data_IF_748329767828
#
_entry.id   IF_748329767828
#
_cell.length_a   1.000
_cell.length_b   1.000
_cell.length_c   1.000
_cell.angle_alpha   90.00
_cell.angle_beta   90.00
_cell.angle_gamma   90.00
#
_symmetry.space_group_name_H-M   'P 1'
#
loop_
_entity.id
_entity.type
_entity.pdbx_description
1 polymer ?
#
# COMPACT_ATOMS: atom_id res chain seq x y z
N UNK A 1 -33.99 30.43 -15.88
CA UNK A 1 -33.80 29.22 -15.56
C UNK A 1 -34.80 28.57 -15.11
N UNK A 2 -35.96 29.10 -14.31
CA UNK A 2 -36.98 27.95 -13.62
C UNK A 2 -37.64 27.76 -15.14
N UNK A 3 -37.60 29.01 -16.04
CA UNK A 3 -38.47 28.32 -17.65
C UNK A 3 -37.76 27.66 -18.44
N UNK A 4 -36.43 27.39 -18.53
CA UNK A 4 -35.75 26.44 -18.59
C UNK A 4 -35.90 25.07 -18.44
N UNK A 5 -35.93 25.14 -16.42
CA UNK A 5 -36.22 23.34 -16.02
C UNK A 5 -37.68 23.09 -16.60
N UNK A 6 -38.61 24.17 -16.51
CA UNK A 6 -40.04 23.53 -17.45
C UNK A 6 -40.00 23.70 -18.45
N UNK A 7 -39.10 24.26 -18.90
CA UNK A 7 -38.99 24.30 -20.55
C UNK A 7 -38.51 22.43 -20.98
N UNK A 8 -37.63 21.95 -20.01
CA UNK A 8 -36.45 20.54 -20.42
C UNK A 8 -37.74 19.47 -20.03
N UNK A 9 -38.67 19.55 -18.39
CA UNK A 9 -39.87 19.01 -17.83
C UNK A 9 -40.81 19.24 -19.04
N UNK A 10 -41.33 20.37 -19.84
CA UNK A 10 -42.30 20.46 -20.73
C UNK A 10 -42.15 19.80 -21.85
N UNK A 11 -41.01 19.44 -22.86
CA UNK A 11 -40.62 19.44 -23.57
C UNK A 11 -40.16 17.79 -23.45
N UNK A 12 -40.81 17.15 -22.13
CA UNK A 12 -40.56 15.41 -22.28
C UNK A 12 -39.13 14.75 -22.48
N UNK A 13 -37.83 15.47 -21.85
CA UNK A 13 -36.62 15.04 -21.85
C UNK A 13 -35.93 15.03 -23.01
N UNK A 14 -36.34 15.63 -24.25
CA UNK A 14 -35.67 15.58 -25.26
C UNK A 14 -33.91 15.58 -25.36
N UNK A 15 -33.18 14.52 -26.09
CA UNK A 15 -31.98 14.63 -25.82
C UNK A 15 -30.90 15.86 -26.02
N UNK A 16 -31.39 16.75 -26.74
CA UNK A 16 -30.85 18.36 -27.10
C UNK A 16 -31.12 18.87 -25.77
N UNK A 17 -32.17 19.08 -24.75
CA UNK A 17 -32.57 19.84 -23.88
C UNK A 17 -32.11 18.87 -23.09
N UNK A 18 -31.79 17.56 -22.46
CA UNK A 18 -30.42 16.97 -21.76
C UNK A 18 -29.04 17.12 -22.03
N UNK A 19 -28.45 17.33 -23.39
CA UNK A 19 -27.08 17.72 -23.53
C UNK A 19 -26.95 19.51 -23.05
N UNK A 20 -28.03 20.12 -23.14
CA UNK A 20 -28.18 21.38 -23.04
C UNK A 20 -27.74 21.60 -21.36
N UNK A 21 -28.72 20.41 -20.64
CA UNK A 21 -28.46 20.86 -19.01
C UNK A 21 -27.33 20.76 -19.16
N UNK A 22 -26.86 19.27 -19.32
CA UNK A 22 -25.07 19.01 -18.58
C UNK A 22 -24.55 20.47 -19.07
N UNK A 23 -24.28 20.95 -20.08
CA UNK A 23 -23.12 21.96 -20.68
C UNK A 23 -23.40 22.98 -19.63
N UNK A 24 -24.64 23.52 -19.01
CA UNK A 24 -25.13 24.45 -18.27
C UNK A 24 -25.47 24.21 -17.07
N UNK A 25 -24.98 22.97 -15.93
CA UNK A 25 -25.83 22.71 -14.75
C UNK A 25 -24.49 23.36 -14.06
N UNK A 26 -23.51 23.61 -14.46
CA UNK A 26 -22.68 24.40 -13.27
C UNK A 26 -22.75 25.76 -13.14
N UNK A 27 -22.94 26.27 -14.18
CA UNK A 27 -23.44 27.85 -14.07
C UNK A 27 -24.67 28.31 -13.28
N UNK A 28 -25.46 27.01 -12.96
CA UNK A 28 -26.80 27.33 -11.63
C UNK A 28 -26.23 27.02 -10.57
N UNK A 29 -26.71 27.85 -9.77
CA UNK A 29 -26.69 27.62 -8.47
C UNK A 29 -26.95 26.57 -7.58
N UNK A 30 -26.24 25.88 -6.47
CA UNK A 30 -26.65 24.58 -6.00
C UNK A 30 -28.72 24.93 -5.70
N UNK A 31 -29.05 26.12 -5.03
CA UNK A 31 -30.67 25.93 -5.08
C UNK A 31 -31.24 25.88 -6.08
N UNK A 32 -30.52 26.09 -7.35
CA UNK A 32 -31.28 25.73 -9.20
C UNK A 32 -31.22 24.64 -9.69
N UNK A 33 -29.84 24.06 -8.98
CA UNK A 33 -29.67 22.72 -9.82
C UNK A 33 -30.86 21.61 -8.55
N UNK A 34 -31.56 21.68 -7.49
CA UNK A 34 -32.28 20.49 -7.62
C UNK A 34 -33.78 20.73 -8.05
N UNK A 35 -33.97 22.01 -9.09
CA UNK A 35 -35.12 22.11 -9.03
C UNK A 35 -34.57 21.30 -11.01
N UNK A 36 -33.38 20.52 -11.18
CA UNK A 36 -33.57 19.42 -12.11
C UNK A 36 -33.89 18.00 -11.88
N UNK A 37 -33.70 17.85 -10.59
CA UNK A 37 -34.05 16.22 -10.20
C UNK A 37 -34.68 16.08 -11.08
N UNK A 38 -36.22 16.09 -10.49
CA UNK A 38 -37.54 15.50 -11.83
C UNK A 38 -37.02 15.18 -12.82
N UNK A 39 -36.26 15.56 -13.19
CA UNK A 39 -36.01 15.25 -14.78
C UNK A 39 -34.58 14.53 -14.72
N UNK A 40 -33.77 14.30 -13.96
CA UNK A 40 -32.69 13.61 -13.84
C UNK A 40 -33.10 12.15 -13.18
N UNK A 41 -33.95 12.31 -12.30
CA UNK A 41 -35.17 10.90 -12.07
C UNK A 41 -35.52 10.23 -12.55
N UNK A 42 -36.46 10.89 -13.70
CA UNK A 42 -37.35 10.45 -15.10
C UNK A 42 -36.39 9.53 -15.88
N UNK A 43 -34.98 10.99 -16.32
CA UNK A 43 -34.25 9.74 -16.95
C UNK A 43 -33.05 8.56 -16.58
N UNK A 44 -33.22 8.74 -15.54
CA UNK A 44 -32.41 7.44 -14.67
C UNK A 44 -33.34 6.43 -14.41
N UNK A 45 -34.81 6.63 -14.96
CA UNK A 45 -35.36 4.80 -14.91
C UNK A 45 -34.86 3.81 -15.72
N UNK A 46 -34.53 3.24 -14.85
CA UNK A 46 -34.14 1.36 -15.22
C UNK A 46 -34.76 1.13 -16.19
N UNK A 47 -36.10 1.33 -16.57
CA UNK A 47 -36.83 0.98 -17.69
C UNK A 47 -36.61 1.44 -19.09
N UNK A 48 -35.76 2.15 -18.95
CA UNK A 48 -35.15 2.94 -19.99
C UNK A 48 -33.59 2.20 -20.29
N UNK A 49 -32.92 1.65 -19.63
CA UNK A 49 -31.92 0.71 -19.86
C UNK A 49 -32.01 -0.22 -20.99
N UNK A 50 -31.46 -0.12 -21.89
CA UNK A 50 -31.23 -1.10 -22.99
C UNK A 50 -30.87 -2.96 -22.67
N UNK A 51 -31.54 -3.98 -23.10
CA UNK A 51 -31.17 -5.08 -22.92
C UNK A 51 -30.45 -5.50 -23.79
N UNK A 52 -29.13 -6.46 -22.95
CA UNK A 52 -28.02 -6.87 -24.22
C UNK A 52 -28.24 -7.31 -25.61
N UNK A 53 -29.13 -8.22 -25.84
CA UNK A 53 -29.38 -8.04 -27.30
C UNK A 53 -29.87 -6.88 -28.33
N UNK A 54 -30.10 -5.41 -27.21
CA UNK A 54 -30.00 -4.48 -28.32
C UNK A 54 -29.48 -3.58 -27.96
N UNK A 55 -28.37 -3.68 -27.48
CA UNK A 55 -26.73 -2.76 -27.37
C UNK A 55 -26.48 -3.36 -28.84
N UNK A 56 -26.72 -4.59 -29.60
CA UNK A 56 -25.96 -4.58 -30.43
C UNK A 56 -26.57 -4.57 -31.77
N UNK A 57 -27.88 -3.65 -31.72
CA UNK A 57 -28.79 -3.32 -32.56
C UNK A 57 -28.28 -2.12 -33.14
N UNK A 58 -28.29 -1.93 -34.51
CA UNK A 58 -27.87 -0.40 -34.87
C UNK A 58 -29.34 0.43 -34.73
N UNK A 59 -29.85 0.75 -33.93
CA UNK A 59 -31.24 1.41 -33.94
C UNK A 59 -30.67 2.51 -32.91
N UNK A 60 -31.24 3.74 -33.74
CA UNK A 60 -30.91 5.27 -32.86
C UNK A 60 -31.42 5.67 -31.55
N UNK A 61 -32.22 4.59 -30.95
CA UNK A 61 -33.54 5.14 -30.62
C UNK A 61 -32.70 4.90 -28.87
N UNK A 62 -31.75 3.54 -28.90
CA UNK A 62 -31.24 3.11 -27.86
C UNK A 62 -29.94 4.19 -27.35
N UNK A 63 -29.45 4.89 -28.24
CA UNK A 63 -28.05 5.83 -28.28
C UNK A 63 -29.05 6.89 -27.53
N UNK A 64 -30.05 7.75 -27.56
CA UNK A 64 -31.27 8.64 -26.90
C UNK A 64 -31.05 8.12 -25.67
N UNK A 65 -31.47 7.24 -25.41
CA UNK A 65 -31.73 6.93 -23.99
C UNK A 65 -31.01 6.43 -23.02
N UNK A 66 -29.26 6.00 -23.34
CA UNK A 66 -28.15 5.77 -22.95
C UNK A 66 -27.40 7.50 -22.86
N UNK A 67 -27.82 8.54 -23.65
CA UNK A 67 -27.47 9.23 -23.55
C UNK A 67 -27.83 10.63 -22.31
N UNK A 68 -29.41 10.10 -22.63
CA UNK A 68 -29.91 10.76 -21.17
C UNK A 68 -29.50 10.70 -19.92
N UNK A 69 -29.88 8.71 -19.61
CA UNK A 69 -29.06 8.22 -18.57
C UNK A 69 -27.90 8.74 -18.40
N UNK A 70 -26.75 8.44 -19.10
CA UNK A 70 -25.47 8.82 -18.99
C UNK A 70 -25.23 10.70 -18.51
N UNK A 71 -25.58 11.36 -19.19
CA UNK A 71 -25.77 12.83 -18.97
C UNK A 71 -26.36 13.13 -18.05
N UNK A 72 -27.49 12.61 -17.87
CA UNK A 72 -28.04 12.74 -16.23
C UNK A 72 -27.36 12.30 -14.82
N UNK A 73 -26.79 11.36 -15.28
CA UNK A 73 -25.32 10.87 -13.69
C UNK A 73 -24.39 12.02 -13.97
N UNK A 74 -24.09 11.96 -15.01
CA UNK A 74 -23.31 13.37 -14.85
C UNK A 74 -23.15 14.62 -14.83
N UNK A 75 -24.29 15.50 -14.48
CA UNK A 75 -24.77 16.29 -14.29
C UNK A 75 -25.12 16.14 -12.66
N UNK A 76 -25.88 14.99 -12.39
CA UNK A 76 -25.98 14.87 -11.29
C UNK A 76 -24.86 14.48 -10.05
N UNK A 77 -23.93 13.90 -10.32
CA UNK A 77 -22.25 13.70 -9.99
C UNK A 77 -21.59 15.40 -9.59
N UNK A 78 -22.39 16.17 -10.54
CA UNK A 78 -21.71 17.97 -10.66
C UNK A 78 -22.76 18.20 -9.42
N UNK A 79 -23.48 18.11 -8.64
CA UNK A 79 -24.37 18.11 -7.36
C UNK A 79 -23.57 18.15 -6.07
N UNK A 80 -23.61 19.29 -5.50
CA UNK A 80 -22.85 18.86 -4.52
C UNK A 80 -23.35 18.76 -3.05
N UNK A 81 -24.00 18.18 -2.22
CA UNK A 81 -24.45 17.66 -1.00
C UNK A 81 -26.28 17.56 -1.10
N UNK A 82 -26.53 16.64 -1.50
CA UNK A 82 -27.60 16.29 -1.94
C UNK A 82 -28.14 16.23 -0.79
N UNK A 83 -30.00 16.32 0.02
CA UNK A 83 -30.21 16.16 1.15
C UNK A 83 -30.20 14.37 1.09
N UNK A 84 -30.16 13.95 2.53
CA UNK A 84 -30.16 12.35 2.79
C UNK A 84 -31.47 11.60 2.05
N UNK A 85 -32.22 12.12 2.14
CA UNK A 85 -33.42 11.57 2.14
C UNK A 85 -33.84 11.53 0.40
N UNK A 86 -33.07 12.26 0.22
CA UNK A 86 -33.22 13.02 -1.69
C UNK A 86 -32.32 11.56 -2.40
N UNK A 87 -31.51 11.84 -1.77
CA UNK A 87 -29.92 10.94 -1.67
C UNK A 87 -30.28 9.27 -2.30
N UNK A 88 -31.21 8.86 -0.69
CA UNK A 88 -31.63 7.75 -0.53
C UNK A 88 -32.58 7.18 -1.59
N UNK A 89 -33.70 8.35 -1.69
CA UNK A 89 -34.69 8.02 -3.14
C UNK A 89 -34.21 7.99 -4.39
N UNK A 90 -32.97 8.26 -4.82
CA UNK A 90 -32.54 8.52 -6.12
C UNK A 90 -31.33 7.80 -6.43
N UNK A 91 -30.73 6.86 -4.95
CA UNK A 91 -29.92 6.13 -5.51
C UNK A 91 -29.79 4.41 -5.97
N UNK A 92 -30.96 3.62 -5.82
CA UNK A 92 -31.46 3.10 -6.75
C UNK A 92 -31.28 3.16 -8.52
N UNK A 93 -31.81 4.32 -8.63
CA UNK A 93 -31.70 4.47 -10.23
C UNK A 93 -30.12 4.88 -10.09
N UNK A 94 -29.57 5.61 -9.20
CA UNK A 94 -28.09 6.17 -9.88
C UNK A 94 -27.35 4.68 -10.13
N UNK A 95 -27.74 3.89 -8.98
CA UNK A 95 -26.97 2.40 -9.09
C UNK A 95 -27.06 1.67 -10.22
N UNK A 96 -27.84 1.45 -10.53
CA UNK A 96 -28.22 0.40 -11.56
C UNK A 96 -27.57 0.93 -12.98
N UNK A 97 -27.90 2.53 -13.24
CA UNK A 97 -27.02 3.62 -14.45
C UNK A 97 -25.55 3.02 -14.13
N UNK A 98 -24.82 3.27 -12.97
CA UNK A 98 -23.17 3.14 -13.23
C UNK A 98 -22.91 2.49 -13.23
N UNK A 99 -23.72 1.00 -12.57
CA UNK A 99 -23.74 -0.09 -12.66
C UNK A 99 -23.30 -0.67 -14.33
N UNK A 100 -24.75 -0.31 -15.05
CA UNK A 100 -24.77 -0.39 -16.69
C UNK A 100 -24.09 0.14 -17.40
N UNK A 101 -23.58 1.56 -17.32
CA UNK A 101 -22.57 1.82 -17.66
C UNK A 101 -20.84 1.76 -17.50
N UNK A 102 -20.71 1.62 -15.85
CA UNK A 102 -19.40 0.71 -16.32
C UNK A 102 -19.45 -0.58 -16.91
N UNK A 103 -20.12 -1.62 -16.77
CA UNK A 103 -20.05 -2.96 -17.61
C UNK A 103 -20.09 -2.72 -18.96
N UNK A 104 -20.86 -1.81 -19.81
CA UNK A 104 -20.55 -2.00 -20.84
C UNK A 104 -20.42 -0.90 -21.88
N UNK A 105 -19.57 0.03 -21.16
CA UNK A 105 -19.14 1.42 -21.53
C UNK A 105 -17.79 1.01 -23.04
N UNK A 106 -17.21 -0.27 -23.29
CA UNK A 106 -16.84 -0.32 -23.97
C UNK A 106 -17.89 -0.95 -25.74
N UNK A 107 -19.11 -0.64 -25.39
CA UNK A 107 -20.04 -0.81 -26.75
C UNK A 107 -20.85 0.50 -26.32
N UNK A 108 -20.91 1.13 -25.57
CA UNK A 108 -21.41 2.72 -25.68
C UNK A 108 -21.00 3.38 -26.63
N UNK A 109 -21.20 3.45 -27.96
CA UNK A 109 -20.98 4.23 -29.07
C UNK A 109 -21.62 5.35 -28.76
N UNK A 110 -21.62 6.31 -27.89
CA UNK A 110 -22.18 7.89 -27.79
C UNK A 110 -21.12 8.08 -29.26
N UNK A 111 -21.76 9.24 -29.30
CA UNK A 111 -22.09 10.05 -30.66
C UNK A 111 -20.04 10.68 -30.71
N UNK A 112 -19.43 10.62 -31.71
CA UNK A 112 -18.09 11.16 -31.61
C UNK A 112 -17.20 11.99 -30.61
N UNK A 113 -18.56 12.87 -30.62
CA UNK A 113 -17.76 13.62 -29.48
C UNK A 113 -18.39 13.30 -27.98
N UNK A 114 -18.49 12.27 -27.73
CA UNK A 114 -19.19 11.59 -26.16
C UNK A 114 -19.00 9.99 -26.65
N UNK A 115 -17.44 10.06 -26.05
CA UNK A 115 -17.32 8.61 -25.73
C UNK A 115 -17.05 8.47 -24.23
N UNK A 116 -17.62 7.76 -22.97
CA UNK A 116 -17.81 8.09 -21.75
C UNK A 116 -16.68 6.71 -21.42
N UNK A 117 -15.04 7.28 -21.51
CA UNK A 117 -13.92 6.82 -20.24
C UNK A 117 -14.66 5.97 -19.03
N UNK A 118 -14.35 4.72 -19.14
CA UNK A 118 -14.74 4.16 -17.95
C UNK A 118 -14.14 4.39 -16.79
N UNK A 119 -13.12 5.14 -17.22
CA UNK A 119 -12.26 6.15 -15.83
C UNK A 119 -13.06 7.32 -15.24
N UNK A 120 -13.27 7.44 -16.44
CA UNK A 120 -13.89 9.05 -16.03
C UNK A 120 -15.77 8.85 -15.22
N UNK A 121 -16.52 8.14 -15.75
CA UNK A 121 -17.86 8.09 -15.27
C UNK A 121 -17.28 7.34 -13.68
N UNK A 122 -16.58 6.28 -13.34
CA UNK A 122 -16.13 5.73 -11.79
C UNK A 122 -15.70 6.95 -10.84
N UNK A 123 -14.42 7.96 -11.53
CA UNK A 123 -14.15 8.83 -10.49
C UNK A 123 -15.15 10.22 -10.74
N UNK A 124 -15.72 10.53 -11.45
CA UNK A 124 -16.56 11.33 -10.98
C UNK A 124 -18.01 10.62 -9.97
N UNK A 125 -18.84 9.55 -10.49
CA UNK A 125 -19.38 9.33 -9.32
C UNK A 125 -18.73 8.79 -7.78
N UNK A 126 -17.46 8.52 -7.92
CA UNK A 126 -16.56 8.26 -6.72
C UNK A 126 -16.67 9.85 -6.10
N UNK A 127 -16.27 10.97 -6.32
CA UNK A 127 -16.27 12.02 -6.35
C UNK A 127 -17.68 12.70 -5.64
N UNK A 128 -18.64 12.09 -6.32
CA UNK A 128 -20.08 12.31 -5.55
C UNK A 128 -20.55 11.57 -4.79
N UNK A 129 -19.94 10.24 -4.29
CA UNK A 129 -20.30 9.73 -3.25
C UNK A 129 -19.54 10.17 -1.71
N UNK A 130 -18.21 10.52 -1.73
CA UNK A 130 -17.71 10.40 -0.65
C UNK A 130 -18.04 11.59 0.26
N UNK A 131 -18.72 12.62 -0.45
CA UNK A 131 -19.09 13.32 1.07
C UNK A 131 -20.55 12.54 1.61
N UNK A 132 -20.55 11.45 1.74
CA UNK A 132 -21.96 10.60 2.02
C UNK A 132 -21.76 9.97 2.80
N UNK A 133 -20.16 9.26 3.23
CA UNK A 133 -19.67 8.14 3.60
C UNK A 133 -19.26 8.48 5.16
N UNK A 134 -19.78 9.27 5.40
CA UNK A 134 -20.03 9.95 6.62
C UNK A 134 -21.39 10.26 7.67
N UNK A 135 -22.20 9.38 6.72
CA UNK A 135 -23.71 9.46 7.27
C UNK A 135 -23.73 7.69 6.84
N UNK A 136 -24.39 7.58 8.39
CA UNK A 136 -24.11 6.13 8.74
C UNK A 136 -25.31 4.96 7.46
N UNK A 137 -26.39 6.26 7.75
CA UNK A 137 -27.79 6.05 6.50
C UNK A 137 -27.12 5.21 4.93
N UNK A 138 -26.63 6.29 4.85
CA UNK A 138 -26.30 6.79 3.08
C UNK A 138 -25.00 5.27 2.95
N UNK A 139 -24.09 5.04 3.95
CA UNK A 139 -22.62 4.42 4.17
C UNK A 139 -24.01 2.29 3.90
N UNK A 140 -24.88 2.41 4.97
CA UNK A 140 -25.38 1.02 5.13
C UNK A 140 -26.11 0.65 3.79
N UNK A 141 -26.88 1.69 2.73
CA UNK A 141 -27.42 1.92 1.41
C UNK A 141 -26.40 1.38 0.56
N UNK A 142 -25.33 2.28 0.46
CA UNK A 142 -24.27 1.87 -0.44
C UNK A 142 -23.61 0.52 -0.20
N UNK A 143 -23.51 -0.10 1.40
CA UNK A 143 -22.55 -0.91 1.23
C UNK A 143 -23.38 -2.25 0.75
N UNK A 144 -24.85 -2.30 0.57
CA UNK A 144 -25.26 -3.22 -0.35
C UNK A 144 -25.89 -3.18 -1.39
N UNK A 145 -25.11 -2.35 -2.14
CA UNK A 145 -25.24 -2.51 -3.52
C UNK A 145 -23.98 -3.38 -4.05
N UNK A 146 -24.26 -4.31 -4.49
CA UNK A 146 -23.25 -5.38 -5.24
C UNK A 146 -22.35 -4.66 -6.14
N UNK A 147 -21.42 -4.81 -6.70
CA UNK A 147 -20.14 -4.05 -7.23
C UNK A 147 -19.86 -2.67 -6.93
N UNK A 148 -20.21 -2.19 -6.13
CA UNK A 148 -19.96 -0.72 -5.45
C UNK A 148 -18.26 -0.88 -5.21
N UNK A 149 -17.92 -2.06 -4.93
CA UNK A 149 -16.64 -1.79 -4.30
C UNK A 149 -15.81 -2.18 -5.76
N UNK A 150 -15.75 -2.89 -6.96
CA UNK A 150 -15.33 -2.81 -8.03
C UNK A 150 -15.38 -1.30 -8.84
N UNK A 151 -16.43 -0.40 -8.49
CA UNK A 151 -16.44 0.79 -9.29
C UNK A 151 -15.33 1.59 -8.61
N UNK A 152 -15.35 1.67 -7.17
CA UNK A 152 -14.60 2.65 -6.58
C UNK A 152 -13.18 2.14 -5.92
N UNK A 153 -12.06 0.81 -6.90
CA UNK A 153 -11.58 0.52 -6.96
C UNK A 153 -11.01 1.09 -8.14
N UNK A 154 -11.93 0.90 -9.14
CA UNK A 154 -11.50 1.34 -10.91
C UNK A 154 -11.26 3.01 -10.16
N UNK A 155 -12.10 3.92 -9.38
CA UNK A 155 -11.85 5.03 -9.60
C UNK A 155 -10.49 5.62 -8.73
N UNK A 156 -10.59 4.53 -7.84
CA UNK A 156 -9.08 4.64 -7.05
C UNK A 156 -7.47 4.98 -7.93
N UNK A 157 -7.75 3.93 -9.18
CA UNK A 157 -6.87 3.57 -10.64
C UNK A 157 -6.38 4.88 -11.14
N UNK A 158 -7.84 5.33 -11.70
CA UNK A 158 -7.75 6.86 -12.03
C UNK A 158 -7.43 8.35 -11.24
N UNK A 159 -7.71 8.16 -9.99
CA UNK A 159 -7.42 9.27 -9.04
C UNK A 159 -5.46 9.41 -8.54
N UNK A 160 -5.12 8.26 -8.55
CA UNK A 160 -3.25 7.99 -8.58
C UNK A 160 -2.20 8.54 -10.01
N UNK A 161 -3.75 8.23 -11.28
CA UNK A 161 -2.73 8.96 -12.09
C UNK A 161 -2.92 10.67 -12.58
N UNK A 162 -4.15 11.16 -11.72
CA UNK A 162 -4.29 12.70 -11.77
C UNK A 162 -3.15 13.42 -11.28
N UNK A 163 -2.95 12.89 -10.41
CA UNK A 163 -1.85 13.52 -10.23
C UNK A 163 -1.91 15.43 -9.83
N UNK A 164 -3.01 15.79 -9.39
CA UNK A 164 -2.88 16.78 -9.61
C UNK A 164 -3.47 16.87 -7.72
N UNK A 165 -2.84 17.50 -6.65
CA UNK A 165 -2.84 18.10 -5.16
C UNK A 165 -4.36 17.96 -4.78
N UNK A 166 -5.05 19.03 -5.35
CA UNK A 166 -6.15 19.05 -4.93
C UNK A 166 -7.36 18.66 -4.81
N UNK A 167 -7.41 17.61 -6.00
CA UNK A 167 -8.12 16.58 -6.27
C UNK A 167 -7.91 15.40 -5.11
N UNK A 168 -6.43 15.19 -5.14
CA UNK A 168 -6.18 13.97 -3.89
C UNK A 168 -6.42 14.10 -2.59
N UNK A 169 -6.42 15.38 -2.50
CA UNK A 169 -6.83 16.05 -1.16
C UNK A 169 -8.02 16.20 -0.36
N UNK A 170 -8.74 15.73 -1.33
CA UNK A 170 -10.41 15.95 -1.33
C UNK A 170 -10.27 14.38 -1.22
N UNK A 171 -10.14 13.82 -1.82
CA UNK A 171 -10.38 12.23 -2.62
C UNK A 171 -9.98 11.21 -1.99
N UNK A 172 -8.44 11.44 -1.59
CA UNK A 172 -8.01 10.41 -0.78
C UNK A 172 -8.62 10.20 0.79
N UNK A 173 -8.83 11.23 1.58
CA UNK A 173 -9.78 10.50 2.92
C UNK A 173 -10.87 10.34 2.32
N UNK A 174 -12.11 10.32 1.64
CA UNK A 174 -13.05 9.59 1.56
C UNK A 174 -12.99 8.11 0.97
N UNK A 175 -11.39 8.24 -0.06
CA UNK A 175 -11.44 6.69 -0.23
C UNK A 175 -10.75 5.78 0.65
N UNK A 176 -10.37 6.19 1.79
CA UNK A 176 -9.95 5.82 3.24
C UNK A 176 -11.06 5.36 3.73
N UNK A 177 -11.91 6.42 4.13
CA UNK A 177 -13.01 6.34 4.62
C UNK A 177 -14.28 4.97 4.07
N UNK A 178 -13.72 4.74 2.95
CA UNK A 178 -14.78 4.08 1.87
C UNK A 178 -14.29 2.93 2.07
N UNK A 179 -12.52 2.35 1.61
CA UNK A 179 -12.05 1.62 1.65
C UNK A 179 -11.38 0.61 3.45
N UNK A 180 -11.78 1.46 4.48
CA UNK A 180 -11.48 1.17 5.64
C UNK A 180 -12.88 1.48 7.17
N UNK A 181 -13.88 1.99 6.28
CA UNK A 181 -14.59 2.21 6.86
C UNK A 181 -15.75 0.56 7.31
N UNK A 182 -16.71 0.84 7.37
CA UNK A 182 -17.55 -0.43 7.53
C UNK A 182 -18.09 -0.93 6.44
N UNK A 183 -18.10 -0.54 5.21
CA UNK A 183 -18.15 -0.83 3.91
C UNK A 183 -17.17 -2.19 3.32
N UNK A 184 -16.28 -2.24 3.87
CA UNK A 184 -15.44 -3.53 3.47
C UNK A 184 -15.28 -4.15 4.89
N UNK A 185 -16.16 -5.05 5.65
CA UNK A 185 -15.83 -5.88 6.39
C UNK A 185 -14.73 -6.86 6.00
N UNK A 186 -14.20 -7.87 7.16
CA UNK A 186 -13.51 -8.90 6.45
C UNK A 186 -14.01 -9.83 5.77
N UNK A 187 -15.00 -9.68 5.00
CA UNK A 187 -15.88 -10.35 3.91
C UNK A 187 -15.13 -10.79 2.34
N UNK A 188 -14.53 -11.61 2.39
CA UNK A 188 -13.38 -12.49 1.30
C UNK A 188 -14.08 -11.42 -0.62
N UNK A 189 -15.44 -11.59 -0.45
CA UNK A 189 -16.29 -11.42 -1.38
C UNK A 189 -16.21 -9.59 -1.73
N UNK A 190 -16.01 -9.22 -0.42
CA UNK A 190 -15.79 -7.29 -0.72
C UNK A 190 -14.11 -7.06 -1.17
N UNK A 191 -13.53 -8.10 -0.47
CA UNK A 191 -12.03 -7.82 -1.08
C UNK A 191 -11.87 -8.31 -2.43
N UNK A 192 -12.60 -9.45 -2.70
CA UNK A 192 -12.36 -9.59 -4.32
C UNK A 192 -12.95 -8.72 -5.29
N UNK A 193 -14.08 -7.99 -4.71
CA UNK A 193 -14.53 -7.06 -5.85
C UNK A 193 -13.48 -6.05 -6.01
N UNK A 194 -12.95 -5.48 -4.42
CA UNK A 194 -11.64 -4.52 -4.61
C UNK A 194 -10.38 -4.98 -5.48
N UNK A 195 -10.42 -5.89 -5.66
CA UNK A 195 -9.10 -6.56 -6.36
C UNK A 195 -9.50 -6.59 -7.85
N UNK A 196 -10.67 -7.21 -8.12
CA UNK A 196 -10.89 -7.19 -9.50
C UNK A 196 -11.03 -5.29 -10.01
N UNK A 197 -11.38 -4.79 -9.32
CA UNK A 197 -11.77 -3.33 -9.76
C UNK A 197 -10.22 -2.84 -10.10
N UNK A 198 -9.19 -3.39 -9.32
CA UNK A 198 -7.86 -2.37 -9.32
C UNK A 198 -7.12 -3.31 -10.87
N UNK A 199 -7.71 -4.64 -11.40
CA UNK A 199 -7.39 -5.40 -12.28
C UNK A 199 -6.89 -6.76 -12.10
N UNK A 200 -7.70 -7.52 -11.29
CA UNK A 200 -8.00 -8.68 -10.80
C UNK A 200 -6.43 -9.57 -10.14
N UNK A 201 -5.33 -8.68 -10.21
CA UNK A 201 -4.77 -9.60 -9.72
C UNK A 201 -3.45 -8.75 -9.12
N UNK A 202 -3.04 -9.22 -7.58
CA UNK A 202 -2.76 -8.65 -6.33
C UNK A 202 -1.17 -8.02 -6.89
N UNK A 203 -0.96 -8.15 -7.82
CA UNK A 203 0.46 -7.05 -8.34
C UNK A 203 0.17 -5.81 -8.87
N UNK A 204 -1.11 -5.61 -9.63
CA UNK A 204 -2.08 -4.45 -9.58
C UNK A 204 -2.34 -3.77 -8.40
N UNK A 205 -2.45 -4.35 -7.25
CA UNK A 205 -3.09 -3.70 -6.26
C UNK A 205 -1.97 -3.50 -5.38
N UNK A 206 -0.90 -3.93 -5.47
CA UNK A 206 0.50 -3.37 -4.88
C UNK A 206 0.98 -2.03 -5.64
N UNK A 207 1.21 -2.46 -6.86
CA UNK A 207 1.41 -0.97 -7.77
C UNK A 207 0.61 0.08 -6.87
N UNK A 208 -0.56 0.10 -7.16
CA UNK A 208 -1.63 0.87 -7.08
C UNK A 208 -1.65 1.55 -5.20
N UNK A 209 -0.72 0.48 -4.71
CA UNK A 209 -0.84 0.67 -3.11
C UNK A 209 0.54 1.87 -3.37
N UNK A 210 1.55 1.15 -3.78
CA UNK A 210 3.16 1.78 -3.61
C UNK A 210 2.99 3.08 -4.28
N UNK A 211 2.16 3.52 -5.43
CA UNK A 211 1.67 4.83 -6.07
C UNK A 211 0.85 5.72 -5.26
N UNK A 212 0.23 5.37 -4.44
CA UNK A 212 -0.73 6.10 -3.71
C UNK A 212 0.05 6.47 -2.05
N UNK A 213 0.70 5.58 -1.72
CA UNK A 213 1.63 5.67 -0.55
C UNK A 213 2.68 7.23 -1.01
N UNK A 214 3.46 6.69 -2.40
CA UNK A 214 4.63 7.72 -2.92
C UNK A 214 3.89 8.98 -2.63
N UNK A 215 2.34 9.35 -3.45
CA UNK A 215 1.78 10.35 -3.47
C UNK A 215 1.45 11.21 -1.88
N UNK A 216 1.20 10.05 -1.21
CA UNK A 216 0.72 10.70 0.57
C UNK A 216 1.89 11.13 0.79
N UNK A 217 3.10 10.31 1.08
CA UNK A 217 4.43 10.55 1.20
C UNK A 217 5.65 11.88 0.92
N UNK A 218 5.34 12.17 -0.40
CA UNK A 218 5.48 13.46 -0.95
C UNK A 218 5.05 14.55 -0.30
N UNK A 219 3.60 14.50 -0.37
CA UNK A 219 3.16 15.82 0.07
C UNK A 219 2.74 16.21 1.61
N UNK A 220 3.84 14.91 2.36
CA UNK A 220 3.95 15.24 3.87
C UNK A 220 5.08 16.31 4.04
N UNK A 221 5.93 16.70 3.04
CA UNK A 221 7.39 17.06 2.98
C UNK A 221 7.15 18.67 3.13
N UNK A 222 5.57 18.94 2.27
CA UNK A 222 4.87 20.06 2.22
C UNK A 222 4.36 20.77 3.34
N UNK A 223 3.51 19.97 4.04
CA UNK A 223 2.21 19.98 5.19
C UNK A 223 1.96 19.16 5.78
N UNK A 224 2.27 19.08 7.14
CA UNK A 224 1.78 17.39 7.95
C UNK A 224 -0.06 17.79 8.40
N UNK A 225 -0.57 17.15 7.49
CA UNK A 225 -1.79 17.34 7.06
C UNK A 225 -2.48 15.87 7.71
N UNK A 226 -3.13 16.33 9.18
CA UNK A 226 -3.81 14.94 9.55
C UNK A 226 -4.43 14.35 8.70
N UNK A 227 -5.22 14.74 7.31
CA UNK A 227 -5.85 13.68 6.57
C UNK A 227 -5.03 12.67 5.74
N UNK A 228 -3.30 12.96 5.84
CA UNK A 228 -2.69 12.28 5.10
C UNK A 228 -2.27 11.27 6.05
N UNK A 229 -2.25 11.41 7.32
CA UNK A 229 -1.92 10.22 8.30
C UNK A 229 -3.60 9.15 8.47
N UNK A 230 -4.37 9.76 8.30
CA UNK A 230 -5.55 8.97 7.94
C UNK A 230 -5.81 8.16 6.68
N UNK A 231 -5.48 8.75 5.43
CA UNK A 231 -4.94 8.17 4.02
C UNK A 231 -3.84 7.02 4.19
N UNK A 232 -2.74 6.87 5.14
CA UNK A 232 -1.81 6.02 5.25
C UNK A 232 -2.29 4.66 5.95
N UNK A 233 -2.44 5.19 7.02
CA UNK A 233 -3.15 4.66 7.67
C UNK A 233 -4.07 3.26 7.15
N UNK A 234 -5.35 3.92 6.55
CA UNK A 234 -6.19 3.48 5.70
C UNK A 234 -5.09 2.13 4.23
N UNK A 235 -4.54 2.97 3.98
CA UNK A 235 -3.52 2.09 2.79
C UNK A 235 -3.00 1.09 3.18
N UNK A 236 -2.03 1.22 4.68
CA UNK A 236 -1.63 -0.15 5.39
C UNK A 236 -3.02 -0.96 5.75
N UNK A 237 -4.38 -0.37 6.18
CA UNK A 237 -4.98 -1.60 6.56
C UNK A 237 -5.57 -2.47 5.77
N UNK A 238 -5.72 -1.57 4.44
CA UNK A 238 -5.94 -2.72 2.87
C UNK A 238 -5.44 -3.82 3.15
N UNK A 239 -3.78 -3.63 2.57
CA UNK A 239 -3.04 -4.30 3.00
C UNK A 239 -2.90 -5.50 3.79
N UNK A 240 -3.25 -5.35 4.63
CA UNK A 240 -3.23 -5.87 6.01
C UNK A 240 -4.92 -6.95 6.25
N UNK A 241 -6.04 -6.41 5.02
CA UNK A 241 -7.45 -7.05 5.08
C UNK A 241 -7.41 -8.30 3.55
N UNK A 242 -6.08 -7.56 2.71
CA UNK A 242 -6.01 -8.54 1.63
C UNK A 242 -5.34 -9.63 1.78
N UNK A 243 -4.16 -9.39 2.66
CA UNK A 243 -3.64 -10.62 3.14
C UNK A 243 -4.39 -11.81 4.09
N UNK A 244 -4.69 -10.99 4.82
CA UNK A 244 -6.18 -12.35 6.04
C UNK A 244 -6.73 -12.71 5.12
N UNK A 245 -7.80 -12.07 3.97
CA UNK A 245 -8.88 -12.57 3.32
C UNK A 245 -8.23 -13.50 1.87
N UNK A 246 -7.79 -13.21 1.61
CA UNK A 246 -6.83 -14.13 0.21
C UNK A 246 -6.21 -15.16 0.89
N UNK A 247 -5.76 -15.57 2.19
CA UNK A 247 -5.58 -17.24 2.51
C UNK A 247 -4.58 -17.15 1.65
N UNK A 248 -3.14 -16.77 1.71
CA UNK A 248 -2.48 -16.87 0.26
C UNK A 248 -1.43 -18.12 1.22
N UNK A 249 -1.85 -19.42 0.79
CA UNK A 249 -0.85 -20.23 1.71
C UNK A 249 -0.57 -21.27 0.39
N UNK A 250 -1.05 -21.15 -0.69
CA UNK A 250 -0.20 -21.95 -1.77
C UNK A 250 0.14 -21.44 -3.51
N UNK A 251 0.26 -19.89 -3.44
CA UNK A 251 0.47 -19.74 -4.71
C UNK A 251 1.45 -18.06 -4.92
N UNK A 252 2.40 -18.67 -3.53
CA UNK A 252 3.53 -17.39 -3.49
C UNK A 252 4.60 -17.47 -4.85
N UNK A 253 4.59 -18.36 -5.66
CA UNK A 253 6.01 -18.88 -6.27
C UNK A 253 6.38 -17.54 -7.76
N UNK A 254 5.16 -16.39 -8.04
CA UNK A 254 5.70 -15.82 -8.84
C UNK A 254 5.64 -14.34 -9.18
N UNK A 255 4.78 -13.60 -7.89
CA UNK A 255 4.53 -12.67 -7.34
C UNK A 255 6.80 -12.26 -7.17
N UNK A 256 6.81 -11.22 -7.64
CA UNK A 256 8.34 -10.76 -7.41
C UNK A 256 8.66 -10.41 -5.92
N UNK A 257 9.92 -10.55 -5.62
CA UNK A 257 10.85 -10.98 -4.14
C UNK A 257 9.87 -9.87 -2.87
N UNK A 258 9.64 -8.96 -3.15
CA UNK A 258 9.43 -7.49 -2.01
C UNK A 258 7.86 -7.93 -1.53
N UNK A 259 6.97 -8.33 -3.31
CA UNK A 259 5.84 -8.87 -3.05
C UNK A 259 5.70 -10.30 -2.34
N UNK A 260 6.31 -10.88 -2.23
CA UNK A 260 6.28 -12.75 -1.77
C UNK A 260 6.70 -12.66 0.22
N UNK A 261 7.53 -11.80 -0.07
CA UNK A 261 8.28 -10.94 1.63
C UNK A 261 7.26 -10.10 2.67
N UNK A 262 6.85 -9.32 1.73
CA UNK A 262 5.24 -8.73 2.61
C UNK A 262 4.05 -9.55 2.74
N UNK A 263 3.56 -10.57 1.87
CA UNK A 263 3.22 -11.28 1.28
C UNK A 263 3.00 -12.61 1.92
N UNK A 264 4.32 -13.03 2.20
CA UNK A 264 4.36 -14.24 3.06
C UNK A 264 4.33 -13.95 4.49
N UNK A 265 3.61 -14.18 5.44
CA UNK A 265 3.51 -14.51 6.49
C UNK A 265 4.45 -15.54 6.96
N UNK A 266 5.55 -15.75 6.32
CA UNK A 266 7.09 -16.64 6.23
C UNK A 266 7.89 -15.81 7.07
N UNK A 267 7.94 -16.81 8.34
CA UNK A 267 9.03 -16.66 9.18
C UNK A 267 9.93 -17.16 8.43
N UNK A 268 11.18 -16.53 8.49
CA UNK A 268 12.79 -17.67 8.27
C UNK A 268 13.33 -18.23 9.23
N UNK A 269 13.42 -19.46 9.17
CA UNK A 269 14.77 -20.24 9.95
C UNK A 269 15.23 -19.01 10.50
N UNK A 270 15.50 -19.32 11.86
CA UNK A 270 17.16 -18.10 12.29
C UNK A 270 17.98 -19.21 12.18
N UNK A 271 17.98 -20.72 12.26
CA UNK A 271 18.93 -21.51 11.85
C UNK A 271 19.61 -21.11 10.30
N UNK A 272 20.71 -20.16 10.31
CA UNK A 272 21.52 -19.98 8.64
C UNK A 272 21.74 -21.00 7.73
N UNK A 273 22.33 -22.56 8.26
CA UNK A 273 21.66 -23.63 7.47
C UNK A 273 20.84 -24.25 6.86
N UNK A 274 19.23 -23.40 7.50
CA UNK A 274 18.40 -23.81 6.90
C UNK A 274 17.79 -23.26 5.94
N UNK A 275 17.65 -22.14 5.87
CA UNK A 275 17.02 -21.33 4.86
C UNK A 275 14.99 -21.48 4.58
N UNK A 276 14.57 -22.33 5.26
CA UNK A 276 13.21 -22.38 5.10
C UNK A 276 12.48 -21.37 5.58
N UNK A 277 11.29 -20.86 4.83
CA UNK A 277 10.02 -19.80 4.80
C UNK A 277 8.82 -20.82 5.35
N UNK A 278 8.03 -20.23 5.84
CA UNK A 278 7.13 -21.27 6.38
C UNK A 278 6.29 -19.82 7.33
N UNK A 279 4.48 -20.27 7.02
CA UNK A 279 3.98 -19.70 7.89
C UNK A 279 4.57 -19.33 9.45
N UNK A 280 4.06 -18.46 10.08
CA UNK A 280 4.56 -18.31 11.42
C UNK A 280 3.96 -19.13 12.58
N UNK A 281 3.09 -20.00 12.35
CA UNK A 281 2.41 -21.12 13.17
C UNK A 281 3.13 -22.11 13.10
N UNK A 282 3.81 -22.40 12.04
CA UNK A 282 4.60 -23.99 11.87
C UNK A 282 5.87 -23.47 12.76
N UNK A 283 6.66 -22.61 12.81
CA UNK A 283 7.75 -22.35 13.56
C UNK A 283 7.83 -22.32 15.61
N UNK A 284 8.80 -22.84 15.90
CA UNK A 284 8.91 -22.85 17.11
C UNK A 284 10.04 -21.45 17.56
N UNK A 285 9.32 -20.88 18.57
CA UNK A 285 10.24 -20.05 19.27
C UNK A 285 11.39 -20.69 20.07
N UNK A 286 12.47 -19.97 20.08
CA UNK A 286 13.15 -19.97 21.54
C UNK A 286 12.51 -19.68 22.74
N UNK A 287 12.41 -20.76 23.66
CA UNK A 287 11.62 -20.96 24.99
C UNK A 287 12.12 -19.78 26.08
N UNK A 288 13.53 -19.25 26.05
CA UNK A 288 14.34 -18.34 26.83
C UNK A 288 13.93 -17.23 26.60
N UNK A 289 14.74 -16.70 25.29
CA UNK A 289 14.30 -15.45 24.49
C UNK A 289 13.42 -15.13 23.99
N UNK A 290 12.32 -15.96 23.16
CA UNK A 290 10.96 -15.73 22.32
C UNK A 290 11.57 -15.01 21.43
N UNK A 291 12.39 -14.26 21.27
CA UNK A 291 12.80 -13.55 20.02
C UNK A 291 13.32 -14.09 18.95
N UNK A 292 13.55 -15.42 18.57
CA UNK A 292 14.17 -16.04 17.11
C UNK A 292 12.97 -17.47 17.11
N UNK A 293 12.89 -17.56 15.90
CA UNK A 293 12.17 -18.40 15.16
C UNK A 293 12.91 -19.95 14.43
N UNK A 294 12.40 -20.91 15.04
CA UNK A 294 13.04 -22.33 14.14
C UNK A 294 11.93 -23.18 13.61
N UNK A 295 12.04 -23.65 12.36
CA UNK A 295 10.85 -24.47 11.64
C UNK A 295 11.21 -25.95 12.22
N UNK A 296 12.44 -26.47 12.96
CA UNK A 296 11.76 -27.28 14.06
C UNK A 296 13.21 -27.59 15.38
N UNK A 297 12.80 -28.58 15.65
CA UNK A 297 13.76 -28.62 17.54
C UNK A 297 15.48 -28.86 16.57
N UNK A 298 15.45 -29.65 15.32
CA UNK A 298 16.95 -29.52 15.43
C UNK A 298 17.63 -28.40 14.94
N UNK A 299 16.70 -27.67 14.09
CA UNK A 299 17.46 -26.48 13.76
C UNK A 299 17.74 -25.45 14.90
N UNK A 300 16.48 -25.62 15.85
CA UNK A 300 16.95 -24.65 17.35
C UNK A 300 18.31 -25.37 17.89
N UNK A 301 18.45 -26.60 17.91
CA UNK A 301 19.03 -27.03 18.78
C UNK A 301 21.12 -27.12 18.26
N UNK A 302 20.87 -27.13 16.86
CA UNK A 302 21.79 -26.25 15.71
C UNK A 302 22.36 -25.18 16.28
N UNK A 303 21.93 -24.18 15.93
CA UNK A 303 21.67 -22.88 16.06
C UNK A 303 22.45 -22.29 17.44
N UNK A 304 21.67 -23.07 18.75
CA UNK A 304 21.77 -23.20 19.69
C UNK A 304 23.74 -23.95 20.45
N UNK A 305 24.02 -24.88 19.62
CA UNK A 305 25.50 -25.10 19.91
C UNK A 305 26.59 -24.57 18.46
N UNK A 306 25.90 -24.34 17.81
CA UNK A 306 26.83 -23.96 16.08
C UNK A 306 26.51 -23.00 15.69
N UNK A 307 25.19 -22.33 16.61
CA UNK A 307 25.05 -20.84 15.64
C UNK A 307 24.67 -19.77 16.54
N UNK A 308 25.79 -19.62 17.71
CA UNK A 308 26.03 -18.52 18.44
C UNK A 308 24.83 -18.20 18.96
N UNK A 309 23.75 -18.90 18.99
CA UNK A 309 22.54 -18.77 19.92
C UNK A 309 22.44 -18.23 21.62
N UNK A 310 23.28 -19.13 21.96
CA UNK A 310 23.45 -19.93 23.27
C UNK A 310 24.30 -18.38 23.77
N UNK A 311 24.80 -17.89 23.57
CA UNK A 311 25.54 -16.67 24.26
C UNK A 311 24.66 -15.53 23.52
N UNK A 312 24.18 -15.43 23.02
CA UNK A 312 23.47 -14.11 22.73
C UNK A 312 21.84 -13.91 23.39
N UNK A 313 21.33 -15.33 23.40
CA UNK A 313 19.90 -15.56 24.15
C UNK A 313 19.33 -14.62 25.00
N UNK A 314 20.50 -14.70 25.67
CA UNK A 314 20.30 -13.73 27.36
C UNK A 314 20.08 -12.08 26.84
N UNK A 315 20.83 -11.32 25.46
CA UNK A 315 21.01 -10.68 24.83
C UNK A 315 20.22 -10.07 24.20
N UNK A 316 19.42 -11.30 24.02
CA UNK A 316 18.19 -10.99 22.87
C UNK A 316 17.07 -11.17 24.16
N UNK A 317 16.96 -12.28 25.02
CA UNK A 317 16.19 -11.73 26.09
C UNK A 317 16.04 -10.50 26.57
N UNK A 318 16.99 -9.92 26.93
CA UNK A 318 16.95 -8.07 27.39
C UNK A 318 16.72 -7.31 26.43
N UNK A 319 16.92 -7.75 25.24
CA UNK A 319 16.50 -6.30 24.35
C UNK A 319 14.59 -6.98 24.15
N UNK A 320 14.27 -8.03 24.48
CA UNK A 320 13.10 -8.32 24.60
C UNK A 320 12.35 -7.63 25.73
N UNK A 321 13.01 -7.37 26.83
CA UNK A 321 12.35 -7.36 28.13
C UNK A 321 12.74 -5.99 28.70
N UNK A 322 13.50 -5.23 28.13
CA UNK A 322 13.48 -3.67 27.79
C UNK A 322 11.56 -3.44 26.89
N UNK A 323 11.07 -3.11 27.21
CA UNK A 323 9.97 -2.95 26.21
C UNK A 323 9.95 -1.99 25.55
N UNK A 324 9.74 -2.42 24.17
CA UNK A 324 9.10 -1.64 23.23
C UNK A 324 7.82 -0.97 23.37
N UNK A 325 7.85 0.05 24.15
CA UNK A 325 7.00 0.99 24.89
C UNK A 325 6.43 1.63 23.85
N UNK A 326 5.25 1.04 23.69
CA UNK A 326 4.00 1.60 22.41
C UNK A 326 4.16 0.77 21.08
N UNK A 327 4.62 -0.42 20.95
CA UNK A 327 4.41 -0.73 19.59
C UNK A 327 4.25 -2.43 19.35
N UNK A 328 2.87 -2.40 18.66
CA UNK A 328 2.65 -3.59 18.37
C UNK A 328 3.57 -5.04 17.84
N UNK A 329 3.13 -6.03 18.21
CA UNK A 329 4.03 -7.55 16.98
C UNK A 329 3.73 -6.86 15.48
N UNK A 330 2.88 -6.10 15.36
CA UNK A 330 2.88 -5.69 13.35
C UNK A 330 3.64 -4.85 12.91
N UNK A 331 3.72 -3.56 14.54
CA UNK A 331 4.61 -2.67 13.77
C UNK A 331 5.77 -3.25 13.99
N UNK A 332 6.27 -4.03 14.81
CA UNK A 332 7.82 -4.77 14.98
C UNK A 332 8.22 -5.77 13.34
N UNK A 333 6.90 -6.36 13.03
CA UNK A 333 7.11 -7.82 11.66
C UNK A 333 7.05 -6.29 10.26
N UNK A 334 5.93 -5.29 10.70
CA UNK A 334 6.45 -4.13 9.26
C UNK A 334 7.68 -3.51 9.85
N UNK A 335 8.15 -2.82 10.47
CA UNK A 335 9.37 -2.25 10.63
C UNK A 335 10.93 -3.61 10.21
N UNK A 336 10.74 -4.43 10.27
CA UNK A 336 11.61 -5.35 10.39
C UNK A 336 11.81 -5.80 8.65
N UNK A 337 10.35 -5.96 8.07
CA UNK A 337 10.29 -5.90 6.22
C UNK A 337 10.73 -4.89 5.62
N UNK A 338 10.47 -3.62 6.39
CA UNK A 338 11.01 -2.44 6.05
C UNK A 338 12.21 -1.79 6.08
N UNK A 339 13.15 -2.25 6.96
CA UNK A 339 14.72 -2.00 7.24
C UNK A 339 15.28 -3.06 6.07
N UNK A 340 14.95 -4.62 5.86
CA UNK A 340 15.24 -5.46 5.15
C UNK A 340 15.33 -5.22 3.53
N UNK A 341 13.79 -4.43 3.31
CA UNK A 341 13.86 -3.59 2.16
C UNK A 341 14.77 -2.90 1.62
N UNK A 342 14.80 -1.65 2.44
CA UNK A 342 15.73 -0.82 2.56
C UNK A 342 17.41 -1.38 2.52
N UNK A 343 17.86 -2.34 3.20
CA UNK A 343 18.84 -2.78 3.63
C UNK A 343 19.45 -3.46 2.06
N UNK A 344 18.55 -3.99 1.53
CA UNK A 344 18.65 -4.51 0.12
C UNK A 344 19.06 -3.61 -1.07
N UNK A 345 18.39 -2.56 -0.99
CA UNK A 345 18.23 -1.23 -2.05
C UNK A 345 19.23 -0.95 -2.06
N UNK A 346 20.14 -0.21 -0.82
CA UNK A 346 21.44 0.26 -0.41
C UNK A 346 22.30 -0.74 0.25
N UNK A 347 22.38 -2.15 -0.22
CA UNK A 347 23.60 -2.97 -0.27
C UNK A 347 24.98 -2.50 -0.26
N UNK A 348 24.60 -1.76 -1.38
CA UNK A 348 26.32 -1.22 -2.02
C UNK A 348 26.76 -0.47 -1.50
N UNK A 349 25.71 0.87 -1.57
CA UNK A 349 25.91 2.20 -0.86
C UNK A 349 26.65 1.99 1.04
N UNK A 350 26.01 0.91 1.35
CA UNK A 350 26.15 0.73 3.02
C UNK A 350 27.60 -0.41 3.11
N UNK A 351 27.91 -1.16 1.62
CA UNK A 351 29.31 -2.19 2.31
C UNK A 351 30.62 -1.00 1.81
N UNK A 352 30.47 0.12 0.97
CA UNK A 352 31.06 1.20 1.06
C UNK A 352 31.26 2.28 1.93
N UNK A 353 30.52 2.64 2.83
CA UNK A 353 30.12 3.30 3.81
C UNK A 353 31.24 2.12 5.04
N UNK A 354 30.64 0.77 4.86
CA UNK A 354 31.17 -0.16 5.79
C UNK A 354 32.58 -0.44 5.84
N UNK A 355 33.18 -0.43 4.29
CA UNK A 355 34.41 -0.71 4.29
C UNK A 355 35.31 0.69 4.33
N UNK A 356 34.94 2.08 3.96
CA UNK A 356 35.41 3.31 4.67
C UNK A 356 35.41 3.31 6.25
N UNK A 357 34.63 2.85 6.82
CA UNK A 357 35.07 3.05 8.15
C UNK A 357 36.18 1.99 9.03
N UNK A 358 35.94 0.74 8.30
CA UNK A 358 36.86 -0.01 8.63
C UNK A 358 38.44 0.32 8.39
N UNK A 359 38.15 1.11 7.15
CA UNK A 359 39.63 1.45 7.09
C UNK A 359 40.43 2.54 7.96
N UNK A 360 39.80 3.73 8.26
CA UNK A 360 39.75 4.79 9.07
C UNK A 360 39.48 4.52 10.69
N UNK A 361 39.01 3.20 11.17
CA UNK A 361 39.31 3.10 12.32
C UNK A 361 39.26 1.56 12.38
N UNK A 362 40.66 0.87 12.53
CA UNK A 362 40.20 -0.69 12.51
C UNK A 362 40.16 -0.76 13.67
N UNK A 363 39.67 -1.85 13.81
CA UNK A 363 39.45 -2.85 14.88
C UNK A 363 38.06 -2.32 15.86
N UNK A 364 37.61 -0.92 15.29
CA UNK A 364 36.11 -0.56 16.08
C UNK A 364 35.22 -1.13 15.25
N UNK A 365 34.35 -1.10 16.50
CA UNK A 365 32.63 -1.88 15.99
C UNK A 365 32.25 -0.93 15.13
N UNK A 366 31.47 -1.69 14.19
CA UNK A 366 30.41 -0.19 13.24
C UNK A 366 29.45 -0.25 13.95
N UNK A 367 28.51 0.03 13.59
CA UNK A 367 26.89 0.15 13.41
C UNK A 367 26.37 0.69 12.25
N UNK A 368 25.16 -0.29 11.47
CA UNK A 368 25.01 0.86 10.43
C UNK A 368 23.28 1.02 10.91
N UNK A 369 23.21 2.54 10.63
CA UNK A 369 22.14 3.07 11.36
C UNK A 369 21.07 3.92 10.75
N UNK A 370 19.77 3.00 10.38
CA UNK A 370 18.95 3.66 9.73
C UNK A 370 17.85 4.53 10.24
N UNK A 371 18.09 6.06 9.27
CA UNK A 371 17.27 7.19 10.26
C UNK A 371 15.83 7.33 9.18
N UNK A 372 14.64 7.21 10.25
CA UNK A 372 13.21 7.71 9.42
C UNK A 372 12.52 8.76 9.89
N UNK A 373 13.47 9.53 10.66
CA UNK A 373 13.24 10.42 11.35
C UNK A 373 12.36 11.63 10.37
N UNK A 374 13.23 11.77 9.32
CA UNK A 374 12.85 13.10 8.57
C UNK A 374 12.04 12.84 7.48
N UNK A 375 12.03 11.51 6.88
CA UNK A 375 11.10 10.94 5.37
C UNK A 375 12.31 9.85 4.82
N UNK A 376 12.48 10.00 3.75
CA UNK A 376 13.41 8.71 3.01
C UNK A 376 14.63 8.46 4.23
N UNK A 377 14.53 7.07 4.15
CA UNK A 377 15.67 6.65 4.87
C UNK A 377 16.93 6.64 4.51
N UNK A 378 17.43 7.73 5.80
CA UNK A 378 19.11 7.96 6.21
C UNK A 378 19.81 7.03 6.66
N UNK A 379 20.43 6.57 5.61
CA UNK A 379 21.87 5.26 6.03
C UNK A 379 22.96 5.65 6.36
N UNK A 380 23.27 5.53 7.75
CA UNK A 380 24.64 5.52 8.11
C UNK A 380 25.46 4.69 8.64
N UNK A 381 26.64 4.72 8.56
CA UNK A 381 28.21 3.74 9.50
C UNK A 381 28.71 4.26 10.04
N UNK A 382 28.17 4.04 11.90
CA UNK A 382 28.73 4.61 12.64
C UNK A 382 29.69 3.66 14.20
N UNK A 383 30.63 4.55 14.42
CA UNK A 383 30.95 3.98 16.14
C UNK A 383 30.04 3.51 16.63
N UNK A 384 30.34 2.00 17.08
CA UNK A 384 29.33 1.57 17.96
C UNK A 384 29.72 2.00 19.09
N UNK A 385 29.75 3.26 19.61
CA UNK A 385 29.32 4.16 21.12
C UNK A 385 28.75 3.54 22.30
N UNK A 386 29.07 2.58 22.89
CA UNK A 386 28.43 2.37 24.05
C UNK A 386 28.54 3.04 25.09
N UNK A 387 27.17 3.89 25.71
CA UNK A 387 25.95 3.20 25.37
C UNK A 387 24.72 4.62 25.48
N UNK A 388 24.30 4.34 24.60
CA UNK A 388 23.05 4.63 24.51
C UNK A 388 22.29 3.92 26.24
N UNK A 389 21.53 4.84 27.60
CA UNK A 389 21.78 4.47 28.67
C UNK A 389 21.00 3.43 28.52
N UNK A 390 20.52 2.42 27.85
CA UNK A 390 20.10 1.16 28.09
C UNK A 390 21.13 -0.21 28.22
N UNK A 391 20.99 -1.44 28.82
CA UNK A 391 22.00 -2.35 29.49
C UNK A 391 22.96 -2.93 28.62
N UNK A 392 23.93 -3.03 29.45
CA UNK A 392 25.39 -3.64 28.64
C UNK A 392 25.00 -5.08 27.45
N UNK A 393 24.64 -4.92 26.37
CA UNK A 393 24.94 -6.00 25.87
C UNK A 393 26.12 -6.61 25.53
N UNK A 394 26.65 -7.70 25.65
CA UNK A 394 27.75 -8.65 25.05
C UNK A 394 27.39 -9.03 23.88
N UNK A 395 28.51 -8.18 23.32
CA UNK A 395 28.68 -8.49 21.54
C UNK A 395 29.93 -9.03 21.55
N UNK A 396 30.63 -9.87 21.86
CA UNK A 396 31.47 -10.61 22.13
C UNK A 396 31.26 -11.81 22.68
N UNK A 397 30.80 -13.41 21.92
CA UNK A 397 30.95 -14.50 22.01
C UNK A 397 31.53 -15.34 21.91
N UNK A 398 32.68 -15.26 22.71
CA UNK A 398 34.40 -15.53 22.71
C UNK A 398 34.37 -17.65 22.76
N UNK A 399 33.83 -17.76 21.64
CA UNK A 399 34.16 -19.74 21.32
C UNK A 399 33.76 -20.15 20.36
N UNK A 400 33.32 -19.16 18.81
CA UNK A 400 33.04 -19.94 18.06
C UNK A 400 33.71 -20.45 16.35
N UNK A 401 35.12 -20.58 16.46
CA UNK A 401 36.16 -21.22 15.74
C UNK A 401 35.41 -21.72 14.32
N UNK A 402 34.18 -22.21 14.26
CA UNK A 402 33.40 -22.60 13.34
C UNK A 402 31.88 -22.94 12.66
N UNK A 403 31.15 -20.67 13.56
CA UNK A 403 30.10 -20.61 12.94
C UNK A 403 30.70 -19.69 12.01
N UNK A 404 30.28 -19.75 10.74
CA UNK A 404 30.73 -18.79 9.76
C UNK A 404 29.34 -17.61 9.70
N UNK A 405 28.76 -17.45 10.18
CA UNK A 405 27.11 -16.71 10.92
C UNK A 405 27.72 -15.63 11.92
N UNK A 406 28.32 -14.23 11.28
CA UNK A 406 28.10 -12.98 12.29
C UNK A 406 26.96 -12.13 12.25
N UNK A 407 27.25 -11.75 13.36
CA UNK A 407 25.57 -11.31 14.05
C UNK A 407 25.71 -9.18 13.51
N UNK A 408 24.90 -8.69 12.44
CA UNK A 408 25.10 -7.17 12.36
C UNK A 408 23.94 -6.61 13.47
N UNK A 409 24.29 -5.73 13.80
CA UNK A 409 22.96 -5.21 14.72
C UNK A 409 22.84 -3.75 13.96
N UNK A 410 22.37 -4.12 13.50
CA UNK A 410 21.50 -2.27 12.69
C UNK A 410 20.54 -1.74 13.72
N UNK A 411 20.74 -0.35 13.71
CA UNK A 411 19.90 0.16 14.32
C UNK A 411 19.04 1.20 13.98
N UNK A 412 17.91 1.23 14.01
CA UNK A 412 16.51 1.74 13.56
C UNK A 412 15.90 2.99 14.44
N UNK A 413 15.92 4.26 13.75
CA UNK A 413 15.95 5.31 14.10
C UNK A 413 13.97 5.78 14.01
N UNK A 414 13.17 6.00 14.37
CA UNK A 414 12.04 6.07 14.41
C UNK A 414 11.74 7.28 14.94
N UNK A 415 10.80 8.21 14.30
CA UNK A 415 9.89 9.61 14.84
C UNK A 415 8.64 9.04 15.20
N UNK A 416 8.55 9.47 16.39
CA UNK A 416 7.13 9.66 16.48
C UNK A 416 6.84 10.79 17.61
N UNK A 417 6.51 11.58 16.79
CA UNK A 417 5.93 13.21 17.47
C UNK A 417 7.29 13.82 17.63
N UNK A 418 7.45 14.07 19.26
CA UNK A 418 8.58 14.62 19.65
C UNK A 418 9.68 13.65 20.29
N UNK A 419 8.77 12.21 20.04
CA UNK A 419 9.78 11.30 20.84
C UNK A 419 10.30 10.75 19.28
N UNK A 420 12.02 10.31 19.89
CA UNK A 420 12.40 9.02 19.14
C UNK A 420 12.82 7.88 19.42
N UNK A 421 12.34 6.80 19.08
CA UNK A 421 12.77 5.36 19.01
C UNK A 421 13.76 4.65 18.03
N UNK A 422 14.79 4.29 19.44
CA UNK A 422 16.24 3.28 18.65
C UNK A 422 15.50 2.17 18.92
N UNK A 423 15.66 1.31 17.93
CA UNK A 423 15.43 0.09 18.14
C UNK A 423 16.50 -1.03 17.26
N UNK A 424 17.31 -1.76 18.09
CA UNK A 424 18.44 -2.96 17.59
C UNK A 424 17.21 -3.89 17.32
N UNK A 425 17.45 -4.02 15.74
CA UNK A 425 17.00 -4.87 14.89
C UNK A 425 18.39 -6.00 14.18
N UNK A 426 18.91 -7.07 15.48
CA UNK A 426 19.74 -8.10 14.74
C UNK A 426 19.51 -8.40 13.45
N UNK A 427 20.20 -8.10 12.18
CA UNK A 427 19.74 -9.38 10.95
C UNK A 427 21.32 -9.82 10.81
N UNK A 428 20.82 -11.30 10.72
CA UNK A 428 22.06 -11.84 10.29
C UNK A 428 22.86 -11.79 8.67
N UNK A 429 23.80 -11.07 8.41
CA UNK A 429 24.49 -11.32 7.26
C UNK A 429 23.93 -12.26 6.01
N UNK A 430 23.90 -12.04 4.62
CA UNK A 430 23.70 -12.73 3.70
C UNK A 430 24.89 -13.45 3.58
N UNK A 431 26.19 -13.28 4.07
CA UNK A 431 27.15 -14.41 4.41
C UNK A 431 28.60 -13.46 4.79
N UNK A 432 29.26 -14.27 6.22
CA UNK A 432 30.21 -13.69 6.94
C UNK A 432 31.54 -13.54 5.66
N UNK A 433 31.52 -14.71 4.69
CA UNK A 433 32.46 -14.06 3.63
C UNK A 433 32.58 -12.65 3.20
N UNK A 434 31.39 -11.83 2.68
CA UNK A 434 31.07 -10.75 2.32
C UNK A 434 31.76 -9.63 3.51
N UNK A 435 31.93 -9.65 4.91
CA UNK A 435 32.51 -9.13 5.85
C UNK A 435 33.48 -9.36 6.14
N UNK A 436 34.65 -10.25 6.30
CA UNK A 436 35.67 -10.62 6.24
C UNK A 436 36.15 -10.33 4.92
N UNK A 437 35.66 -10.60 3.99
CA UNK A 437 36.13 -9.61 2.42
C UNK A 437 36.27 -8.35 2.51
N UNK A 438 35.28 -7.28 3.49
CA UNK A 438 35.53 -6.03 3.54
C UNK A 438 36.30 -5.90 4.66
N UNK A 439 36.59 -6.70 5.43
CA UNK A 439 37.97 -6.59 6.26
C UNK A 439 39.13 -6.58 6.11
N UNK A 440 39.24 -7.95 5.50
CA UNK A 440 40.63 -7.85 4.43
C UNK A 440 40.78 -6.74 3.32
N UNK A 441 40.29 -6.09 2.63
CA UNK A 441 40.22 -5.54 1.65
C UNK A 441 40.64 -4.00 2.35
N UNK A 442 40.07 -3.80 3.83
CA UNK A 442 40.18 -2.56 4.25
C UNK A 442 41.75 -2.50 5.00
N UNK A 443 42.14 -3.60 5.34
CA UNK A 443 43.26 -3.97 5.57
C UNK A 443 44.40 -3.90 4.72
N UNK A 444 44.06 -4.10 3.30
CA UNK A 444 45.18 -4.39 1.85
C UNK A 444 45.04 -2.82 1.21
N UNK A 445 43.82 -1.78 1.88
CA UNK A 445 43.52 -0.60 0.98
C UNK A 445 44.74 0.31 1.98
N UNK A 446 45.52 0.97 0.62
CA UNK A 446 46.10 2.58 1.25
C UNK A 446 45.67 3.72 1.41
N UNK A 447 45.88 3.98 2.95
CA UNK A 447 44.64 4.99 3.61
C UNK A 447 44.44 5.92 2.22
N UNK A 448 45.10 6.56 1.19
CA UNK A 448 44.99 7.25 0.34
C UNK A 448 44.47 7.34 -0.68
N UNK A 449 43.92 6.06 -0.81
CA UNK A 449 43.19 5.62 -2.14
C UNK A 449 41.94 5.92 -2.26
N UNK A 450 41.20 6.45 -2.83
CA UNK A 450 39.64 6.56 -3.05
C UNK A 450 38.95 4.62 -3.49
N UNK A 451 38.28 4.07 -3.00
CA UNK A 451 37.67 3.12 -3.33
C UNK A 451 36.66 3.90 -4.16
N UNK A 452 37.04 2.96 -5.56
CA UNK A 452 36.57 3.23 -7.12
C UNK A 452 34.88 2.57 -6.79
N UNK A 453 33.73 3.05 -7.03
CA UNK A 453 32.45 2.59 -7.20
C UNK A 453 32.14 1.18 -7.84
N UNK A 454 33.75 1.12 -9.11
CA UNK A 454 33.73 0.20 -9.68
C UNK A 454 34.32 -1.49 -8.82
N UNK A 455 35.33 -1.10 -7.86
CA UNK A 455 35.42 -2.50 -6.82
C UNK A 455 34.52 -2.88 -6.12
N UNK A 456 33.47 -1.91 -5.47
CA UNK A 456 32.21 -2.07 -4.96
C UNK A 456 31.27 -3.63 -5.95
N UNK A 457 31.06 -2.61 -6.75
CA UNK A 457 30.47 -3.45 -8.10
C UNK A 457 30.68 -4.56 -8.38
N UNK A 458 32.08 -4.66 -8.76
CA UNK A 458 32.64 -6.33 -8.69
C UNK A 458 32.40 -7.06 -7.63
N UNK A 459 32.61 -6.70 -6.54
CA UNK A 459 32.14 -7.29 -4.89
C UNK A 459 30.76 -8.00 -4.85
N UNK A 460 29.85 -6.47 -5.29
CA UNK A 460 29.23 -7.26 -5.03
C UNK A 460 28.20 -8.51 -6.38
N UNK A 461 28.75 -8.41 -7.55
CA UNK A 461 28.54 -9.71 -8.40
C UNK A 461 28.76 -10.57 -8.03
N UNK A 462 30.41 -11.08 -7.69
CA UNK A 462 30.24 -12.24 -6.85
C UNK A 462 30.00 -12.92 -6.05
N UNK A 463 29.25 -12.01 -4.96
CA UNK A 463 28.00 -12.48 -3.80
C UNK A 463 26.56 -13.24 -5.02
N UNK A 464 26.11 -12.72 -6.25
CA UNK A 464 25.16 -13.20 -6.48
C UNK A 464 25.53 -14.54 -7.35
N UNK A 465 26.82 -14.69 -8.06
CA UNK A 465 26.81 -16.00 -8.31
C UNK A 465 27.56 -17.12 -7.96
N UNK A 466 27.55 -16.82 -6.90
CA UNK A 466 27.80 -18.44 -5.66
C UNK A 466 26.80 -18.69 -5.36
N UNK A 467 25.31 -18.75 -5.89
CA UNK A 467 24.09 -18.96 -5.18
C UNK A 467 23.53 -20.00 -6.07
N UNK A 468 24.25 -20.70 -7.39
CA UNK A 468 24.45 -22.25 -7.75
C UNK A 468 25.73 -23.05 -7.64
N UNK A 469 25.35 -24.08 -6.55
CA UNK A 469 25.88 -24.90 -5.97
C UNK A 469 24.59 -26.45 -5.63
N UNK A 470 25.13 -27.53 -6.53
CA UNK A 470 24.32 -28.57 -6.57
C UNK A 470 23.40 -29.33 -5.11
#
# INVERSE_FOLDING_TARGET
MQMLARKAVAQGSSLQATLYLRDHVWQLSSHQRFFLLPVFYQNLDPTHIPTLDRLDSPVPLHSIHVSKGYTSLLALFAMENLPLDIFAAIWPRIWIWVDFVQTYCEYLYLSDSFSPSPPDICFAFFLFIVPYFRDNAATDLMARSPGLRFVVARAWTVLVEIRKPEVLRVAFPGLAEFIFGPLVDNDRGHIQELIDGIGGELVHVASLVMRSLHILLGEIESTVSVLNSFALHGIVSFVMKVDVCMGMQEEASEAGPLSAQLLSRGIACDNLQCNKIRGKNTFRRCAQCCSVYYCSETCQAFDWRHGGHRDLCESYQMICLTKYDGLSPHDRAFFRALLHHDYQALKADIFARMLRFMNEKPGQRLVVLFDYRLGPVSVTVEEFLAPCEHPQLPYQVPGAPSCEGRLEVNVMQVGLGRTTLCWFIPMRRDSTQVYDSLQRIARELPQEQQISETVLQSMLSVSAEGIEIH
#
